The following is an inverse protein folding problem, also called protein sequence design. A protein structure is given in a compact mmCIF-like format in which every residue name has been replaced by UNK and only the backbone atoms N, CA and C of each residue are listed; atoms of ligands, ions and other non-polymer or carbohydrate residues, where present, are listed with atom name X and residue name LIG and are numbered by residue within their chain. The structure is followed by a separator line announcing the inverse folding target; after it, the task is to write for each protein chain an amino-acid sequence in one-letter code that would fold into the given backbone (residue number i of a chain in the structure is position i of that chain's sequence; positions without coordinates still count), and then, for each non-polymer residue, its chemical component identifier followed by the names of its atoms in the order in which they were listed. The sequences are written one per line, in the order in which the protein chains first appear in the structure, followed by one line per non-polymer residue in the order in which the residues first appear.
data_IF_879975859762
#
_entry.id   IF_879975859762
#
_cell.length_a   1.000
_cell.length_b   1.000
_cell.length_c   1.000
_cell.angle_alpha   90.00
_cell.angle_beta   90.00
_cell.angle_gamma   90.00
#
_symmetry.space_group_name_H-M   'P 1'
#
loop_
_entity.id
_entity.type
_entity.pdbx_description
1 polymer ?
#
# COMPACT_ATOMS: atom_id res chain seq x y z
N UNK A 1 -28.42 1.62 22.59
CA UNK A 1 -27.08 0.58 22.23
C UNK A 1 -26.61 0.94 20.82
N UNK A 2 -25.34 1.38 20.45
CA UNK A 2 -24.45 1.57 19.24
C UNK A 2 -23.77 0.33 18.64
N UNK A 3 -23.86 -0.33 18.22
CA UNK A 3 -23.04 -1.70 18.28
C UNK A 3 -21.90 -1.22 18.02
N UNK A 4 -20.82 -1.90 19.16
CA UNK A 4 -19.38 -2.18 19.26
C UNK A 4 -18.47 -2.28 17.98
N UNK A 5 -18.17 -1.84 16.77
CA UNK A 5 -17.78 -2.32 15.81
C UNK A 5 -16.46 -2.46 16.00
N UNK A 6 -16.38 -4.22 16.11
CA UNK A 6 -15.59 -5.10 16.67
C UNK A 6 -13.97 -4.18 15.24
N UNK A 7 -13.53 -3.64 16.20
CA UNK A 7 -11.50 -3.52 15.66
C UNK A 7 -11.07 -4.58 15.66
N UNK A 8 -11.26 -4.94 14.36
CA UNK A 8 -10.17 -6.14 13.98
C UNK A 8 -8.91 -5.47 14.13
N UNK A 9 -8.17 -5.41 14.62
CA UNK A 9 -6.46 -4.98 14.97
C UNK A 9 -5.59 -5.61 13.82
N UNK A 10 -5.60 -5.24 12.72
CA UNK A 10 -4.87 -5.90 12.05
C UNK A 10 -3.58 -5.87 12.16
N UNK A 11 -2.72 -7.23 12.27
CA UNK A 11 -1.35 -6.69 12.05
C UNK A 11 -0.69 -5.88 11.06
N UNK A 12 0.16 -5.22 11.84
CA UNK A 12 0.82 -4.13 11.06
C UNK A 12 2.24 -5.00 10.54
N UNK A 13 2.24 -6.10 9.41
CA UNK A 13 3.45 -6.47 9.06
C UNK A 13 3.26 -6.09 7.36
N UNK A 14 4.42 -5.38 7.00
CA UNK A 14 4.61 -4.56 5.39
C UNK A 14 5.28 -3.77 5.67
N UNK A 15 6.72 -4.16 4.73
CA UNK A 15 8.13 -3.18 5.07
C UNK A 15 7.69 -1.80 4.63
N UNK A 16 8.50 -1.05 4.99
CA UNK A 16 8.45 0.64 5.00
C UNK A 16 9.62 0.33 3.39
N UNK A 17 8.89 0.24 2.13
CA UNK A 17 10.33 0.46 1.08
C UNK A 17 10.01 1.95 0.61
N UNK A 18 10.72 2.55 1.02
CA UNK A 18 11.21 3.90 0.65
C UNK A 18 12.31 3.78 -0.63
N UNK A 19 11.54 4.84 -1.22
CA UNK A 19 11.96 5.03 -3.55
C UNK A 19 13.00 6.34 -2.66
N UNK A 20 14.15 6.46 -3.03
CA UNK A 20 15.40 7.19 -2.92
C UNK A 20 15.73 7.37 -4.53
N UNK A 21 15.95 8.46 -4.79
CA UNK A 21 16.43 8.77 -6.28
C UNK A 21 15.55 9.31 -7.26
N UNK A 22 16.26 10.52 -8.14
CA UNK A 22 15.70 10.54 -9.43
C UNK A 22 15.79 9.55 -10.09
N UNK A 23 14.99 8.65 -10.50
CA UNK A 23 14.96 7.26 -11.55
C UNK A 23 13.51 6.88 -12.14
N UNK A 24 13.80 5.49 -13.11
CA UNK A 24 12.20 5.35 -13.54
C UNK A 24 11.25 4.86 -13.42
N UNK A 25 10.03 4.55 -13.46
CA UNK A 25 9.44 3.94 -13.26
C UNK A 25 9.73 2.89 -12.77
N UNK A 26 9.61 2.47 -11.57
CA UNK A 26 10.24 1.18 -10.69
C UNK A 26 8.75 0.74 -10.03
N UNK A 27 8.32 -0.47 -10.37
CA UNK A 27 7.47 -1.84 -10.25
C UNK A 27 7.83 -2.45 -9.82
N UNK A 28 7.72 -3.19 -8.62
CA UNK A 28 8.05 -4.23 -7.62
C UNK A 28 6.84 -5.11 -7.38
N UNK A 29 7.19 -6.58 -7.40
CA UNK A 29 5.69 -7.53 -6.97
C UNK A 29 6.87 -8.34 -6.26
N UNK A 30 5.90 -8.74 -4.79
CA UNK A 30 6.51 -9.70 -4.10
C UNK A 30 5.77 -10.28 -3.10
N UNK A 31 5.54 -11.48 -2.95
CA UNK A 31 4.74 -12.11 -2.10
C UNK A 31 5.13 -12.39 -0.56
N UNK A 32 3.76 -11.82 0.24
CA UNK A 32 3.85 -11.46 1.31
C UNK A 32 2.91 -11.65 2.02
N UNK A 33 2.68 -11.76 3.53
CA UNK A 33 1.39 -12.34 4.41
C UNK A 33 0.80 -13.32 3.76
N UNK A 34 1.12 -13.84 2.91
CA UNK A 34 0.59 -14.58 2.37
C UNK A 34 -0.19 -14.51 0.68
N UNK A 35 0.06 -13.13 0.95
CA UNK A 35 -0.88 -12.64 -1.06
C UNK A 35 0.00 -12.11 -1.57
N UNK A 36 -0.02 -11.32 -2.32
CA UNK A 36 0.76 -11.18 -3.31
C UNK A 36 1.06 -8.93 -3.35
N UNK A 37 1.68 -8.82 -3.25
CA UNK A 37 2.08 -7.20 -2.98
C UNK A 37 2.86 -6.44 -4.44
N UNK A 38 1.86 -5.59 -4.86
CA UNK A 38 2.84 -4.72 -6.29
C UNK A 38 2.92 -3.47 -5.43
N UNK A 39 4.01 -2.70 -5.77
CA UNK A 39 3.79 -1.37 -4.92
C UNK A 39 5.36 -0.86 -6.05
N UNK A 40 5.27 0.76 -6.11
CA UNK A 40 6.18 1.04 -6.84
C UNK A 40 6.15 2.60 -7.12
N UNK A 41 6.53 2.96 -7.82
CA UNK A 41 6.28 4.57 -8.53
C UNK A 41 6.28 4.46 -10.13
N UNK A 42 4.88 5.43 -10.64
CA UNK A 42 5.10 5.46 -11.76
C UNK A 42 5.31 6.83 -12.44
N UNK A 43 5.93 7.14 -13.36
CA UNK A 43 5.98 8.33 -13.95
C UNK A 43 7.33 8.99 -13.66
N UNK A 44 7.21 10.60 -13.75
CA UNK A 44 8.55 11.36 -13.57
C UNK A 44 8.23 12.29 -11.76
N UNK A 45 9.42 11.96 -10.69
CA UNK A 45 8.81 12.79 -9.64
C UNK A 45 9.44 14.35 -9.92
N UNK A 46 8.91 14.99 -9.05
CA UNK A 46 7.58 14.89 -8.54
C UNK A 46 6.39 15.17 -9.82
N UNK A 47 5.47 14.99 -9.39
CA UNK A 47 4.47 14.54 -10.16
C UNK A 47 3.54 13.14 -10.90
N UNK A 48 4.32 12.46 -10.03
CA UNK A 48 4.21 10.96 -10.51
C UNK A 48 3.34 10.26 -9.52
N UNK A 49 2.98 8.69 -9.79
CA UNK A 49 2.33 7.93 -8.72
C UNK A 49 2.93 7.07 -7.66
N UNK A 50 3.16 7.17 -6.63
CA UNK A 50 3.27 6.37 -5.37
C UNK A 50 2.10 5.43 -5.17
N UNK A 51 2.07 4.34 -5.47
CA UNK A 51 1.35 3.02 -5.59
C UNK A 51 1.42 1.84 -4.23
N UNK A 52 0.59 1.46 -4.10
CA UNK A 52 0.54 -0.01 -3.07
C UNK A 52 -0.43 -0.68 -3.45
N UNK A 53 -0.45 -2.05 -4.21
CA UNK A 53 -1.57 -2.98 -4.32
C UNK A 53 -1.64 -4.14 -3.50
N UNK A 54 -2.28 -4.91 -2.90
CA UNK A 54 -2.34 -5.71 -2.22
C UNK A 54 -3.66 -6.89 -2.72
N UNK A 55 -2.93 -8.20 -2.77
CA UNK A 55 -4.07 -8.85 -2.83
C UNK A 55 -3.69 -9.71 -2.10
N UNK A 56 -5.08 -10.92 -1.26
CA UNK A 56 -4.71 -11.93 -0.48
C UNK A 56 -5.93 -13.00 -0.30
N UNK A 57 -5.55 -14.07 -0.98
CA UNK A 57 -6.71 -15.09 -1.05
C UNK A 57 -7.07 -16.03 -0.07
N UNK A 58 -7.02 -15.28 1.01
CA UNK A 58 -7.51 -16.26 2.18
C UNK A 58 -7.83 -14.95 3.74
N UNK A 59 -7.02 -13.86 3.43
CA UNK A 59 -7.26 -13.07 4.64
C UNK A 59 -7.85 -11.42 4.21
N UNK A 60 -8.56 -10.50 5.04
CA UNK A 60 -9.28 -9.77 4.66
C UNK A 60 -7.77 -8.53 5.25
N UNK A 61 -7.73 -7.95 3.76
CA UNK A 61 -6.53 -7.07 3.63
C UNK A 61 -6.57 -5.42 3.38
N UNK A 62 -5.44 -4.65 3.26
CA UNK A 62 -5.72 -3.94 2.68
C UNK A 62 -4.04 -3.21 2.47
N UNK A 63 -4.06 -2.02 1.48
CA UNK A 63 -2.59 -1.18 1.21
C UNK A 63 -2.54 -0.08 1.71
N UNK A 64 -1.71 0.49 1.31
CA UNK A 64 -1.37 2.31 1.33
C UNK A 64 -0.29 2.57 0.99
N UNK A 65 0.09 3.96 0.64
CA UNK A 65 0.78 4.84 -0.50
C UNK A 65 1.02 5.97 0.50
N UNK A 66 2.32 6.73 0.76
CA UNK A 66 2.91 7.87 1.31
C UNK A 66 3.49 8.33 0.45
N UNK A 67 3.72 9.78 0.43
CA UNK A 67 4.67 10.42 -0.15
C UNK A 67 4.67 11.98 0.70
N UNK A 68 5.95 12.71 0.64
CA UNK A 68 5.59 14.16 1.47
C UNK A 68 4.24 14.62 1.32
N UNK A 69 3.11 14.62 0.25
CA UNK A 69 1.63 15.27 1.00
C UNK A 69 0.92 14.40 1.65
N UNK A 70 1.25 13.34 2.04
CA UNK A 70 -0.18 12.61 3.14
C UNK A 70 0.62 10.53 3.16
N UNK A 71 -0.30 10.24 3.51
CA UNK A 71 -0.42 8.99 3.49
C UNK A 71 -1.98 8.54 2.82
N UNK A 72 -2.08 7.79 2.23
CA UNK A 72 -3.65 7.32 1.17
C UNK A 72 -3.55 6.00 1.67
N UNK A 73 -4.63 5.69 2.46
CA UNK A 73 -4.61 4.11 2.71
C UNK A 73 -6.14 3.59 2.28
N UNK A 74 -6.20 2.23 2.09
CA UNK A 74 -7.55 1.51 1.01
C UNK A 74 -8.33 1.20 2.19
N UNK A 75 -9.42 1.30 2.11
CA UNK A 75 -10.11 0.60 3.21
C UNK A 75 -9.49 -1.39 3.19
N UNK A 76 -10.18 -1.90 4.38
CA UNK A 76 -9.88 -3.23 4.02
C UNK A 76 -11.21 -3.88 3.41
N UNK A 77 -10.24 -4.91 2.45
CA UNK A 77 -10.73 -5.69 1.43
C UNK A 77 -11.29 -6.98 1.47
N UNK A 78 -12.20 -7.97 1.29
CA UNK A 78 -12.75 -8.81 1.56
C UNK A 78 -11.66 -10.08 0.89
N UNK A 79 -11.06 -11.09 1.28
CA UNK A 79 -10.39 -12.08 0.83
C UNK A 79 -10.65 -12.58 -0.58
N UNK A 80 -9.16 -12.73 -1.77
CA UNK A 80 -9.61 -12.82 -2.91
C UNK A 80 -9.77 -11.83 -3.98
N UNK A 81 -9.81 -10.61 -3.19
CA UNK A 81 -9.83 -8.94 -4.01
C UNK A 81 -8.65 -8.29 -3.95
N UNK A 82 -8.45 -7.24 -4.88
CA UNK A 82 -7.19 -6.39 -4.53
C UNK A 82 -7.65 -5.21 -3.95
N UNK A 83 -6.72 -4.65 -3.09
CA UNK A 83 -6.80 -3.40 -2.18
C UNK A 83 -6.25 -2.84 -2.93
N UNK A 84 -6.05 -1.27 -3.39
CA UNK A 84 -5.23 -0.20 -4.04
C UNK A 84 -5.48 0.68 -3.24
N UNK A 85 -4.12 1.85 -3.23
CA UNK A 85 -3.66 3.33 -2.78
C UNK A 85 -3.19 3.32 -3.63
N UNK A 86 -3.15 4.72 -3.81
CA UNK A 86 -2.06 5.49 -4.94
C UNK A 86 -2.20 7.13 -4.26
N UNK A 87 -0.91 7.99 -4.29
CA UNK A 87 -0.71 9.26 -4.11
C UNK A 87 0.03 9.95 -4.90
N UNK A 88 0.09 11.36 -4.98
CA UNK A 88 1.31 11.72 -6.14
C UNK A 88 2.58 11.57 -5.10
N UNK A 89 3.37 11.27 -5.84
CA UNK A 89 4.95 11.21 -5.63
C UNK A 89 5.42 12.40 -5.48
N UNK A 90 6.38 12.48 -4.50
CA UNK A 90 7.28 13.82 -4.49
C UNK A 90 8.54 13.43 -4.64
N UNK A 91 9.43 14.30 -4.47
CA UNK A 91 11.09 13.76 -4.59
C UNK A 91 11.15 12.86 -3.55
N UNK A 92 11.19 13.33 -2.51
CA UNK A 92 11.16 12.18 -1.27
C UNK A 92 10.31 11.45 -0.61
N UNK A 93 10.63 10.87 0.26
CA UNK A 93 9.55 10.34 0.99
C UNK A 93 8.20 9.39 0.59
N UNK A 94 8.34 8.98 -0.75
CA UNK A 94 7.55 8.18 -1.43
C UNK A 94 7.89 7.04 -0.71
N UNK A 95 6.60 5.65 0.23
CA UNK A 95 6.72 4.62 0.93
C UNK A 95 5.39 3.76 0.24
N UNK A 96 5.68 2.58 0.40
CA UNK A 96 4.13 1.60 -0.07
C UNK A 96 4.37 0.62 1.12
N UNK A 97 2.94 0.63 1.77
CA UNK A 97 2.89 -0.61 2.87
C UNK A 97 1.69 -1.49 2.37
N UNK A 98 1.75 -2.96 3.10
CA UNK A 98 0.38 -3.81 2.94
C UNK A 98 0.05 -3.57 4.53
N UNK A 99 -1.38 -4.75 4.86
CA UNK A 99 -2.07 -5.18 6.15
C UNK A 99 -2.83 -6.45 5.72
N UNK A 100 -3.16 -7.16 7.16
CA UNK A 100 -3.78 -8.09 7.23
C UNK A 100 -4.57 -8.58 8.01
N UNK A 101 -5.53 -8.84 8.29
CA UNK A 101 -6.11 -9.54 9.74
C UNK A 101 -5.40 -10.81 10.12
#
# INVERSE_FOLDING_TARGET
MRKMGLLRTGVILGVVIAFGGASAAYAASESVGGGTWQYGLQGKKPGGITYSNYYNGSKSHGSSAKSGKGLNRSPMVGKGKWSYAAIESTLTGNQAYWRNE
#
